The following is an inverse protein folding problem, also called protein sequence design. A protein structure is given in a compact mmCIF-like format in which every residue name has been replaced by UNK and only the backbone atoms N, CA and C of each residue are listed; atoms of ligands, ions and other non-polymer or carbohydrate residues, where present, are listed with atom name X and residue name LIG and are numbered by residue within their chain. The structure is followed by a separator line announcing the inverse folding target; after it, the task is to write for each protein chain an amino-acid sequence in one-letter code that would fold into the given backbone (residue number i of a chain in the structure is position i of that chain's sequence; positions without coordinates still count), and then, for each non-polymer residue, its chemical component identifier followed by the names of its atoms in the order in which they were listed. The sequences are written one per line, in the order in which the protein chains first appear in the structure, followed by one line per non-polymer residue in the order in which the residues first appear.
data_IF_379199089786
#
_entry.id   IF_379199089786
#
_cell.length_a   1.000
_cell.length_b   1.000
_cell.length_c   1.000
_cell.angle_alpha   90.00
_cell.angle_beta   90.00
_cell.angle_gamma   90.00
#
_symmetry.space_group_name_H-M   'P 1'
#
loop_
_entity.id
_entity.type
_entity.pdbx_description
1 polymer ?
#
# COMPACT_ATOMS: atom_id res chain seq x y z
N UNK A 1 -7.13 0.67 -4.82
CA UNK A 1 -6.42 -0.37 -4.99
C UNK A 1 -6.28 -1.40 -4.31
N UNK A 2 -6.10 -2.57 -5.13
CA UNK A 2 -6.30 -4.18 -4.38
C UNK A 2 -5.06 -4.73 -5.25
N UNK A 3 -4.32 -5.41 -4.39
CA UNK A 3 -3.49 -6.62 -4.80
C UNK A 3 -2.57 -7.36 -3.74
N UNK A 4 -2.09 -8.67 -4.07
CA UNK A 4 -1.13 -9.43 -3.37
C UNK A 4 0.02 -8.57 -3.35
N UNK A 5 0.77 -8.67 -2.52
CA UNK A 5 2.07 -7.68 -1.52
C UNK A 5 3.53 -8.10 -1.99
N UNK A 6 4.12 -7.75 -3.03
CA UNK A 6 5.36 -8.07 -2.85
C UNK A 6 6.27 -6.89 -2.20
N UNK A 7 6.92 -7.81 -0.85
CA UNK A 7 7.42 -6.72 -0.05
C UNK A 7 9.04 -6.88 -0.56
N UNK A 8 9.03 -5.77 0.31
CA UNK A 8 11.12 -5.55 0.57
C UNK A 8 11.68 -4.65 1.90
N UNK A 9 12.61 -5.31 1.83
CA UNK A 9 13.20 -4.54 3.40
C UNK A 9 14.45 -4.05 2.90
N UNK A 10 14.47 -2.34 3.50
CA UNK A 10 15.89 -2.05 3.21
C UNK A 10 16.54 -0.89 4.98
N UNK A 11 18.45 -1.26 4.68
CA UNK A 11 18.52 -1.22 6.04
C UNK A 11 19.56 -0.19 5.32
N UNK A 12 19.91 0.86 6.13
CA UNK A 12 21.39 1.64 6.27
C UNK A 12 22.33 1.28 5.44
N UNK A 13 23.08 1.89 5.16
CA UNK A 13 24.40 1.59 4.44
C UNK A 13 25.12 3.02 3.94
N UNK A 14 26.74 3.24 4.03
CA UNK A 14 27.36 4.26 3.43
C UNK A 14 27.58 4.13 1.69
N UNK A 15 27.20 2.45 1.13
CA UNK A 15 27.50 1.94 0.04
C UNK A 15 26.98 2.73 -0.66
N UNK A 16 27.54 3.56 -1.74
CA UNK A 16 26.43 3.74 -3.09
C UNK A 16 26.23 2.89 -4.16
N UNK A 17 24.80 1.99 -3.89
CA UNK A 17 24.33 0.89 -4.41
C UNK A 17 23.14 0.87 -5.16
N UNK A 18 22.54 0.59 -6.25
CA UNK A 18 21.05 0.48 -6.39
C UNK A 18 20.32 -0.48 -5.79
N UNK A 19 19.34 0.11 -5.38
CA UNK A 19 17.99 -0.48 -5.20
C UNK A 19 17.81 -1.57 -5.45
N UNK A 20 18.64 -3.09 -5.67
CA UNK A 20 18.38 -4.28 -6.26
C UNK A 20 17.08 -4.79 -6.52
N UNK A 21 17.02 -5.19 -5.38
CA UNK A 21 15.91 -5.90 -4.91
C UNK A 21 14.71 -5.71 -5.43
N UNK A 22 14.60 -4.27 -5.27
CA UNK A 22 13.43 -3.37 -5.27
C UNK A 22 13.07 -3.44 -6.62
N UNK A 23 14.65 -2.98 -7.46
CA UNK A 23 14.16 -3.10 -9.25
C UNK A 23 14.12 -5.01 -9.68
N UNK A 24 14.45 -5.66 -9.14
CA UNK A 24 13.92 -7.19 -9.26
C UNK A 24 12.70 -7.50 -9.31
N UNK A 25 12.14 -6.93 -7.72
CA UNK A 25 10.76 -6.98 -7.46
C UNK A 25 9.74 -6.08 -8.09
N UNK A 26 10.08 -5.38 -8.89
CA UNK A 26 9.63 -4.32 -9.81
C UNK A 26 9.45 -5.20 -11.34
N UNK A 27 10.70 -6.00 -11.58
CA UNK A 27 10.59 -6.25 -13.28
C UNK A 27 10.27 -7.84 -13.38
N UNK A 28 10.29 -8.68 -12.18
CA UNK A 28 9.61 -9.95 -11.95
C UNK A 28 8.19 -10.57 -11.45
N UNK A 29 7.52 -9.54 -10.45
CA UNK A 29 6.81 -9.41 -9.73
C UNK A 29 5.92 -9.62 -10.65
N UNK A 30 4.63 -10.47 -10.47
CA UNK A 30 3.16 -10.69 -11.27
C UNK A 30 2.38 -9.28 -11.51
N UNK A 31 1.77 -9.35 -12.90
CA UNK A 31 0.68 -8.19 -12.64
C UNK A 31 0.06 -7.97 -11.84
N UNK A 32 -0.56 -6.65 -11.65
CA UNK A 32 -1.88 -6.12 -10.44
C UNK A 32 -1.18 -6.58 -8.99
N UNK A 33 -0.11 -7.09 -8.63
CA UNK A 33 1.25 -6.85 -6.96
C UNK A 33 0.93 -5.56 -6.98
N UNK A 34 0.90 -5.13 -5.37
CA UNK A 34 0.97 -4.28 -4.37
C UNK A 34 2.80 -4.02 -4.34
N UNK A 35 3.74 -3.11 -4.49
CA UNK A 35 5.13 -3.05 -3.83
C UNK A 35 5.06 -2.29 -2.48
N UNK A 36 5.28 -3.37 -1.59
CA UNK A 36 5.40 -2.76 -0.04
C UNK A 36 6.93 -2.62 0.15
N UNK A 37 7.77 -1.21 0.44
CA UNK A 37 8.56 -1.36 0.37
C UNK A 37 8.71 -0.47 2.03
N UNK A 38 9.62 -1.46 3.33
CA UNK A 38 9.78 -0.95 4.37
C UNK A 38 11.05 -1.34 4.85
N UNK A 39 11.59 -0.86 6.22
CA UNK A 39 13.02 -0.94 6.32
C UNK A 39 13.43 -0.30 8.36
N UNK A 40 14.83 0.10 8.21
CA UNK A 40 15.24 0.89 9.08
C UNK A 40 14.20 1.99 9.54
N UNK A 41 13.79 2.78 10.84
CA UNK A 41 12.94 3.74 10.95
C UNK A 41 12.92 4.85 10.40
N UNK A 42 14.81 5.61 9.79
CA UNK A 42 14.85 6.50 9.40
C UNK A 42 14.75 6.39 8.30
N UNK A 43 14.29 5.79 7.42
CA UNK A 43 13.80 5.54 5.54
C UNK A 43 13.07 6.66 5.64
N UNK A 44 11.82 7.21 6.71
CA UNK A 44 11.24 8.32 5.95
C UNK A 44 12.00 9.41 5.66
N UNK A 45 13.02 9.33 5.79
CA UNK A 45 13.88 10.67 6.06
C UNK A 45 14.65 10.58 4.22
N UNK A 46 14.34 9.44 3.19
CA UNK A 46 14.82 9.62 2.29
C UNK A 46 13.70 9.17 1.63
N UNK A 47 13.86 8.88 -0.07
CA UNK A 47 12.77 8.61 -1.12
C UNK A 47 12.95 7.32 -1.58
N UNK A 48 12.61 6.44 -1.31
CA UNK A 48 12.65 4.89 -1.34
C UNK A 48 12.21 4.32 -3.10
N UNK A 49 10.98 6.00 -3.54
CA UNK A 49 10.10 5.60 -4.70
C UNK A 49 10.01 6.77 -5.17
N UNK A 50 10.18 6.94 -6.57
CA UNK A 50 10.41 7.50 -7.22
C UNK A 50 9.99 7.84 -8.64
N UNK A 51 10.04 8.50 -10.28
CA UNK A 51 9.24 8.25 -11.01
C UNK A 51 9.85 7.12 -11.72
N UNK A 52 11.28 6.78 -11.86
CA UNK A 52 11.36 5.61 -12.54
C UNK A 52 10.85 4.53 -12.03
N UNK A 53 11.01 4.47 -10.69
CA UNK A 53 10.71 3.38 -10.31
C UNK A 53 8.78 3.27 -10.78
N UNK A 54 8.16 4.33 -10.87
CA UNK A 54 6.47 4.49 -11.28
C UNK A 54 6.66 3.97 -12.72
N UNK A 55 7.33 4.40 -13.52
CA UNK A 55 7.57 3.89 -14.68
C UNK A 55 7.48 2.53 -15.28
N UNK A 56 8.43 1.68 -14.13
CA UNK A 56 8.77 0.13 -14.15
C UNK A 56 7.41 -0.59 -13.75
N UNK A 57 7.10 0.18 -12.64
CA UNK A 57 5.95 -0.20 -12.07
C UNK A 57 4.44 -0.61 -12.70
N UNK A 58 4.14 0.85 -13.55
CA UNK A 58 3.39 0.80 -15.01
C UNK A 58 3.41 0.17 -16.02
N UNK A 59 4.42 -0.20 -16.21
CA UNK A 59 4.95 -1.08 -17.13
C UNK A 59 4.66 -2.49 -17.00
N UNK A 60 5.36 -2.62 -15.92
CA UNK A 60 4.72 -4.59 -15.32
C UNK A 60 3.48 -4.77 -15.03
N UNK A 61 2.26 -3.35 -14.74
CA UNK A 61 1.37 -3.65 -14.67
C UNK A 61 0.96 -3.53 -13.17
N UNK A 62 1.50 -3.00 -11.80
CA UNK A 62 1.25 -2.91 -10.91
C UNK A 62 0.77 -2.34 -10.61
N UNK A 63 -0.46 -2.43 -9.23
CA UNK A 63 -1.57 -1.48 -8.33
C UNK A 63 -0.95 -0.56 -7.84
N UNK A 64 0.02 -0.99 -7.07
CA UNK A 64 0.14 0.61 -6.28
C UNK A 64 1.69 0.11 -5.54
N UNK A 65 2.30 1.38 -4.75
CA UNK A 65 3.66 1.04 -3.85
C UNK A 65 2.92 2.07 -2.74
N UNK A 66 3.21 1.07 -1.87
CA UNK A 66 2.91 1.29 -0.07
C UNK A 66 4.14 1.81 0.45
N UNK A 67 4.87 2.56 1.10
CA UNK A 67 6.08 3.24 1.26
C UNK A 67 5.73 2.90 2.74
N UNK A 68 6.45 2.73 3.66
CA UNK A 68 7.11 2.65 5.09
C UNK A 68 8.51 3.91 5.24
N UNK A 69 8.48 4.66 4.02
CA UNK A 69 9.56 6.11 3.84
C UNK A 69 9.24 6.97 3.03
N UNK A 70 10.02 7.54 1.89
CA UNK A 70 9.32 8.59 1.60
C UNK A 70 9.57 8.22 0.30
N UNK A 71 8.54 9.32 -0.83
CA UNK A 71 8.12 9.52 -2.19
C UNK A 71 9.14 10.48 -2.80
N UNK A 72 9.72 10.76 -4.14
CA UNK A 72 10.37 11.72 -4.51
C UNK A 72 9.28 12.11 -6.09
N UNK A 73 9.19 12.82 -7.08
CA UNK A 73 8.71 13.10 -7.76
C UNK A 73 7.09 12.84 -8.44
N UNK A 74 7.01 13.40 -6.91
CA UNK A 74 5.15 12.82 -7.37
C UNK A 74 4.38 14.14 -7.99
N UNK A 75 4.64 15.47 -8.17
CA UNK A 75 4.18 16.16 -9.50
C UNK A 75 4.20 14.92 -10.86
N UNK A 76 5.24 14.42 -11.14
CA UNK A 76 5.02 13.58 -12.24
C UNK A 76 4.78 12.17 -11.97
N UNK A 77 4.81 11.56 -10.84
CA UNK A 77 3.86 10.24 -10.75
C UNK A 77 2.43 10.80 -11.02
N UNK A 78 1.73 11.80 -10.30
CA UNK A 78 0.26 12.22 -10.42
C UNK A 78 0.35 12.69 -11.84
N UNK A 79 1.13 13.17 -12.77
CA UNK A 79 0.78 13.90 -14.33
C UNK A 79 1.02 13.15 -14.90
N UNK A 80 2.09 11.92 -15.49
CA UNK A 80 2.32 11.45 -16.16
C UNK A 80 1.57 9.74 -16.02
N UNK A 81 1.18 9.55 -15.20
CA UNK A 81 1.37 7.65 -14.66
C UNK A 81 0.12 7.70 -13.75
N UNK A 82 -0.26 8.56 -13.25
CA UNK A 82 -1.68 8.75 -12.19
C UNK A 82 -1.56 6.95 -11.55
N UNK A 83 -0.14 6.64 -11.12
CA UNK A 83 -0.12 5.88 -10.43
C UNK A 83 0.01 5.53 -9.06
N UNK A 84 -0.82 5.19 -8.10
CA UNK A 84 -1.02 5.37 -6.57
C UNK A 84 0.28 4.65 -5.47
N UNK A 85 0.52 6.10 -4.54
CA UNK A 85 1.46 5.49 -4.28
C UNK A 85 0.99 5.98 -2.74
N UNK A 86 1.13 5.36 -1.75
CA UNK A 86 0.87 5.41 -0.41
C UNK A 86 2.18 5.64 0.46
N UNK A 87 2.95 6.87 1.35
CA UNK A 87 3.71 6.82 1.78
C UNK A 87 3.88 7.81 2.77
N UNK A 88 4.94 7.68 3.85
CA UNK A 88 4.99 8.31 5.24
C UNK A 88 5.42 10.35 4.73
N UNK A 89 6.07 9.90 3.87
CA UNK A 89 6.88 11.45 3.30
C UNK A 89 6.60 11.67 2.27
N UNK A 90 6.78 12.84 1.71
CA UNK A 90 7.88 13.56 0.62
C UNK A 90 8.93 13.62 0.74
N UNK A 91 9.91 13.51 -0.05
CA UNK A 91 11.07 14.25 0.15
C UNK A 91 11.97 13.82 -1.43
N UNK A 92 12.57 15.08 -1.59
CA UNK A 92 13.76 15.07 -2.64
C UNK A 92 14.92 13.74 -2.36
N UNK A 93 15.83 13.44 -1.04
CA UNK A 93 16.64 12.73 -0.55
C UNK A 93 16.44 11.29 -1.28
N UNK A 94 17.77 11.11 -1.68
CA UNK A 94 18.19 9.85 -2.20
C UNK A 94 18.50 8.61 -1.39
N UNK A 95 18.25 7.49 -1.31
CA UNK A 95 18.94 6.03 -0.59
C UNK A 95 20.17 5.57 -1.03
N UNK A 96 21.23 6.46 -1.94
CA UNK A 96 22.50 6.18 -2.63
C UNK A 96 23.23 6.79 -1.23
N UNK A 97 23.93 5.59 -1.06
CA UNK A 97 24.82 5.94 -0.12
C UNK A 97 24.36 5.96 1.63
N UNK A 98 22.79 6.15 1.56
CA UNK A 98 22.13 6.02 2.79
C UNK A 98 21.64 4.86 3.32
N UNK A 99 21.19 4.44 2.34
CA UNK A 99 20.17 3.07 2.34
C UNK A 99 20.36 1.91 1.12
N UNK A 100 20.42 0.29 1.70
CA UNK A 100 19.83 -0.38 0.44
C UNK A 100 19.48 -1.62 0.67
N UNK A 101 18.95 -2.39 -0.19
CA UNK A 101 17.86 -3.06 -0.07
C UNK A 101 18.47 -4.59 0.29
N UNK A 102 18.05 -5.08 1.62
CA UNK A 102 18.41 -6.30 1.83
C UNK A 102 17.75 -7.90 1.46
N UNK A 103 16.48 -7.48 1.21
CA UNK A 103 15.74 -8.66 0.96
C UNK A 103 14.22 -8.23 0.25
N UNK A 104 13.73 -9.48 -0.47
CA UNK A 104 12.53 -9.29 -1.43
C UNK A 104 11.65 -10.46 -1.02
N UNK A 105 10.33 -9.83 -1.28
CA UNK A 105 9.39 -11.42 -0.57
C UNK A 105 9.72 -12.45 0.66
N UNK A 106 10.15 -11.31 1.61
CA UNK A 106 10.31 -11.60 2.86
C UNK A 106 9.40 -11.05 3.84
N UNK A 107 8.69 -11.67 4.98
CA UNK A 107 7.76 -11.12 5.54
C UNK A 107 8.36 -9.71 6.40
N UNK A 108 7.74 -8.67 6.60
CA UNK A 108 7.94 -7.67 6.66
C UNK A 108 7.05 -6.94 7.88
N UNK A 109 7.44 -5.49 8.41
CA UNK A 109 6.46 -5.09 9.33
C UNK A 109 6.64 -3.59 9.55
N UNK A 110 4.99 -3.22 9.14
CA UNK A 110 4.77 -1.79 9.05
C UNK A 110 3.94 -1.34 10.19
N UNK A 111 4.51 -0.46 10.71
CA UNK A 111 4.20 0.05 12.36
C UNK A 111 3.88 -1.37 13.26
N UNK A 112 2.91 -1.96 13.74
CA UNK A 112 2.25 -3.49 14.38
C UNK A 112 1.96 -4.18 13.64
N UNK A 113 2.05 -3.74 12.07
CA UNK A 113 1.15 -4.98 11.16
C UNK A 113 2.55 -5.43 10.58
N UNK A 114 2.21 -7.11 10.44
CA UNK A 114 3.25 -7.59 9.24
C UNK A 114 2.42 -7.88 8.55
N UNK A 115 3.20 -7.98 7.36
CA UNK A 115 2.75 -8.10 5.99
C UNK A 115 3.42 -9.30 4.97
N UNK A 116 3.05 -10.21 4.82
CA UNK A 116 3.37 -11.50 4.64
C UNK A 116 3.32 -11.43 3.14
N UNK A 117 4.23 -11.69 1.97
CA UNK A 117 4.18 -12.03 0.83
C UNK A 117 3.06 -12.54 0.23
N UNK A 118 2.29 -11.82 -1.05
CA UNK A 118 1.17 -12.49 -1.00
C UNK A 118 -0.29 -11.92 -0.74
N UNK A 119 -0.01 -11.43 0.75
CA UNK A 119 -1.02 -11.01 1.57
C UNK A 119 -1.93 -10.18 0.65
N UNK A 120 -3.30 -9.71 0.72
CA UNK A 120 -3.72 -9.00 -0.22
C UNK A 120 -4.15 -7.21 0.44
N UNK A 121 -3.08 -6.54 -0.16
CA UNK A 121 -3.70 -5.07 0.20
C UNK A 121 -4.32 -4.28 -0.65
N UNK A 122 -5.14 -3.69 0.24
CA UNK A 122 -6.52 -2.90 0.11
C UNK A 122 -5.83 -1.56 0.57
N UNK A 123 -6.41 -0.80 -0.70
CA UNK A 123 -6.29 1.11 -0.11
C UNK A 123 -7.11 1.74 -0.56
N UNK A 124 -7.38 2.73 0.14
CA UNK A 124 -8.36 4.06 -0.80
C UNK A 124 -7.58 5.12 0.01
N UNK A 125 -8.18 6.29 -0.30
CA UNK A 125 -8.09 7.47 0.26
C UNK A 125 -8.14 7.52 2.05
N UNK A 126 -8.66 6.80 2.37
CA UNK A 126 -8.80 6.61 4.03
C UNK A 126 -7.19 6.27 4.38
N UNK A 127 -6.74 5.34 3.60
CA UNK A 127 -5.54 4.69 4.22
C UNK A 127 -5.52 2.93 3.38
N UNK A 128 -4.41 2.44 4.50
CA UNK A 128 -4.29 1.22 3.60
C UNK A 128 -4.24 -0.37 4.55
N UNK A 129 -4.95 -1.48 4.49
CA UNK A 129 -5.12 -2.47 5.18
C UNK A 129 -4.57 -3.62 4.78
N UNK A 130 -3.87 -4.51 5.37
CA UNK A 130 -3.59 -5.73 5.11
C UNK A 130 -4.41 -6.77 5.45
N UNK A 131 -4.63 -8.10 4.18
CA UNK A 131 -5.45 -8.73 4.73
C UNK A 131 -4.77 -10.06 4.42
N UNK A 132 -4.51 -11.10 5.83
CA UNK A 132 -3.86 -12.23 5.60
C UNK A 132 -4.74 -12.92 3.64
N UNK A 133 -3.55 -13.53 3.48
CA UNK A 133 -4.03 -14.27 2.35
C UNK A 133 -5.30 -15.48 2.69
N UNK A 134 -4.64 -15.98 3.84
CA UNK A 134 -5.42 -17.53 4.16
C UNK A 134 -7.01 -17.20 4.44
N UNK A 135 -7.01 -16.13 4.93
CA UNK A 135 -8.41 -15.24 5.61
C UNK A 135 -8.97 -14.55 4.12
N UNK A 136 -8.77 -14.24 2.92
CA UNK A 136 -9.44 -13.05 2.53
C UNK A 136 -10.37 -13.53 1.66
N UNK A 137 -10.59 -14.52 1.23
CA UNK A 137 -12.05 -14.90 0.91
C UNK A 137 -13.61 -14.59 2.04
N UNK A 138 -13.18 -15.27 3.39
CA UNK A 138 -13.92 -14.74 4.39
C UNK A 138 -13.85 -13.43 4.56
N UNK A 139 -12.89 -12.60 4.79
CA UNK A 139 -12.87 -10.73 4.78
C UNK A 139 -13.93 -10.68 3.29
N UNK A 140 -13.59 -10.81 2.56
CA UNK A 140 -14.38 -10.22 1.26
C UNK A 140 -16.08 -10.62 1.82
N UNK A 141 -16.56 -11.79 2.28
CA UNK A 141 -17.76 -12.52 2.28
C UNK A 141 -18.41 -11.03 3.36
N UNK A 142 -17.67 -10.98 4.77
CA UNK A 142 -18.32 -10.37 5.77
C UNK A 142 -18.16 -9.11 4.70
N UNK A 143 -16.94 -8.15 4.37
CA UNK A 143 -17.37 -6.73 4.06
C UNK A 143 -18.42 -6.75 3.21
N UNK A 144 -18.94 -7.56 2.10
CA UNK A 144 -19.95 -7.84 0.87
C UNK A 144 -21.26 -7.18 1.99
N UNK A 145 -21.42 -8.55 3.21
CA UNK A 145 -22.37 -8.23 3.92
C UNK A 145 -22.47 -6.84 4.59
N UNK A 146 -21.07 -6.07 4.91
CA UNK A 146 -21.69 -5.28 5.58
C UNK A 146 -21.66 -3.93 4.77
N UNK A 147 -21.30 -3.62 3.63
CA UNK A 147 -21.58 -2.89 2.76
C UNK A 147 -22.70 -2.88 2.14
N UNK A 148 -23.39 -4.16 2.00
CA UNK A 148 -25.04 -3.84 1.83
C UNK A 148 -25.89 -3.34 2.97
N UNK A 149 -25.36 -3.64 4.34
CA UNK A 149 -26.26 -3.10 5.29
C UNK A 149 -25.93 -1.78 5.53
N UNK A 150 -25.17 -1.36 5.32
CA UNK A 150 -24.58 0.50 4.81
C UNK A 150 -25.21 1.31 4.05
N UNK A 151 -25.77 0.33 3.18
CA UNK A 151 -26.15 1.16 2.20
C UNK A 151 -27.74 0.87 2.50
N UNK A 152 -28.27 0.67 2.98
CA UNK A 152 -29.80 0.04 3.61
C UNK A 152 -29.91 1.25 4.76
N UNK A 153 -29.33 1.18 5.63
CA UNK A 153 -29.09 2.22 6.80
C UNK A 153 -28.86 3.24 6.01
N UNK A 154 -28.17 3.54 4.98
CA UNK A 154 -28.04 5.01 4.62
C UNK A 154 -29.29 5.98 3.92
N UNK A 155 -29.79 5.16 3.22
CA UNK A 155 -31.10 4.81 2.66
C UNK A 155 -32.04 5.57 3.80
N UNK A 156 -32.23 4.74 4.93
CA UNK A 156 -33.15 4.86 5.73
C UNK A 156 -32.74 5.88 6.57
N UNK A 157 -31.59 6.43 6.77
CA UNK A 157 -30.87 7.83 7.53
C UNK A 157 -31.24 9.10 6.66
N UNK A 158 -31.19 8.94 5.28
CA UNK A 158 -31.66 10.08 4.27
C UNK A 158 -33.26 10.22 3.89
N UNK A 159 -34.27 8.93 4.65
CA UNK A 159 -35.57 8.93 4.04
C UNK A 159 -36.12 9.61 5.48
N UNK A 160 -35.69 9.27 6.27
CA UNK A 160 -36.17 9.94 7.84
C UNK A 160 -35.55 10.81 8.55
N UNK A 161 -34.33 11.40 8.23
CA UNK A 161 -33.50 11.86 8.60
C UNK A 161 -33.26 12.09 9.81
N UNK A 162 -33.00 10.58 10.57
CA UNK A 162 -32.81 10.11 12.02
C UNK A 162 -31.40 9.40 12.09
N UNK A 163 -30.15 9.45 12.48
CA UNK A 163 -29.20 8.30 12.61
C UNK A 163 -29.95 7.52 13.79
N UNK A 164 -30.90 8.08 14.89
CA UNK A 164 -31.27 7.14 16.06
C UNK A 164 -31.97 5.91 15.16
N UNK A 165 -33.00 5.86 14.09
CA UNK A 165 -33.86 5.15 13.78
C UNK A 165 -32.88 4.00 12.45
N UNK A 166 -31.96 4.73 11.75
CA UNK A 166 -30.96 3.47 11.22
C UNK A 166 -30.32 2.97 12.12
N UNK A 167 -29.62 3.27 13.14
CA UNK A 167 -29.14 2.56 14.50
C UNK A 167 -30.43 1.68 15.23
N UNK A 168 -31.06 1.91 15.31
CA UNK A 168 -32.22 1.15 15.81
C UNK A 168 -32.69 -0.14 15.38
N UNK A 169 -32.54 0.24 14.08
CA UNK A 169 -33.10 -1.09 13.03
C UNK A 169 -31.91 -1.80 12.89
N UNK A 170 -30.93 -1.58 12.38
CA UNK A 170 -29.55 -2.03 11.48
C UNK A 170 -28.57 -2.24 13.20
N UNK A 171 -28.47 -1.42 13.99
CA UNK A 171 -27.34 -1.82 15.08
C UNK A 171 -26.15 -1.09 14.57
N UNK A 172 -24.67 -0.96 14.99
CA UNK A 172 -23.73 -0.40 14.41
C UNK A 172 -23.09 -1.54 13.74
N UNK A 173 -23.34 -1.38 12.87
CA UNK A 173 -21.91 -1.94 11.82
C UNK A 173 -20.43 -1.70 11.48
#
# INVERSE_FOLDING_TARGET
IVGPAVTIYEDVTDEKLPPQHALDAIDESASGSVIVITGNPSLETVAVWGGLMTAGAVANKHEAAVLNGGVRDLAEIRRDYDFPVYAKTVTPGTTLGRFKTISANQPVTIGDVTVNPGDLIVGDIDGVVCVPQAVAAEVLALAQSIDSRELEQAKLIIQSGSLREGLAKYGRI
#
